data_IF_399131517981
#
_entry.id   IF_399131517981
#
_cell.length_a   1.000
_cell.length_b   1.000
_cell.length_c   1.000
_cell.angle_alpha   90.00
_cell.angle_beta   90.00
_cell.angle_gamma   90.00
#
_symmetry.space_group_name_H-M   'P 1'
#
loop_
_entity.id
_entity.type
_entity.pdbx_description
1 polymer ?
#
# COMPACT_ATOMS: atom_id res chain seq x y z
N UNK A 1 -31.53 -14.71 -52.29
CA UNK A 1 -29.87 -14.11 -51.33
C UNK A 1 -30.27 -12.94 -51.19
N UNK A 2 -30.34 -12.48 -49.85
CA UNK A 2 -29.90 -11.56 -49.15
C UNK A 2 -30.81 -11.32 -47.78
N UNK A 3 -30.11 -12.22 -46.55
CA UNK A 3 -30.19 -12.00 -45.24
C UNK A 3 -29.83 -10.45 -44.73
N UNK A 4 -30.37 -9.74 -44.71
CA UNK A 4 -29.90 -8.71 -44.07
C UNK A 4 -29.86 -8.62 -42.52
N UNK A 5 -28.50 -8.91 -41.88
CA UNK A 5 -28.19 -8.69 -40.80
C UNK A 5 -28.33 -7.77 -40.05
N UNK A 6 -29.10 -7.73 -39.53
CA UNK A 6 -29.67 -6.34 -38.63
C UNK A 6 -28.91 -6.30 -37.33
N UNK A 7 -27.49 -5.95 -37.09
CA UNK A 7 -27.35 -6.17 -36.45
C UNK A 7 -27.58 -4.66 -35.18
N UNK A 8 -27.97 -4.44 -34.53
CA UNK A 8 -28.40 -3.06 -33.60
C UNK A 8 -26.97 -2.93 -32.91
N UNK A 9 -26.35 -1.59 -33.29
CA UNK A 9 -25.38 -1.19 -32.87
C UNK A 9 -26.12 -1.16 -31.07
N UNK A 10 -24.87 -1.47 -30.19
CA UNK A 10 -25.31 -1.33 -28.60
C UNK A 10 -24.87 0.25 -28.28
N UNK A 11 -25.30 1.17 -28.19
CA UNK A 11 -25.16 2.44 -27.61
C UNK A 11 -23.44 2.17 -26.55
N UNK A 12 -22.18 2.40 -27.49
CA UNK A 12 -21.19 1.55 -26.67
C UNK A 12 -20.95 2.97 -25.01
N UNK A 13 -21.01 1.84 -24.08
CA UNK A 13 -20.51 2.84 -22.57
C UNK A 13 -18.93 3.49 -23.06
N UNK A 14 -19.49 4.79 -22.64
CA UNK A 14 -18.26 6.01 -23.03
C UNK A 14 -17.93 5.84 -21.67
N UNK A 15 -16.29 6.70 -21.52
CA UNK A 15 -16.08 6.92 -20.11
C UNK A 15 -15.32 8.35 -19.96
N UNK A 16 -15.47 9.05 -18.50
CA UNK A 16 -14.75 10.42 -18.65
C UNK A 16 -13.95 9.88 -18.00
N UNK A 17 -12.60 10.42 -17.51
CA UNK A 17 -11.82 10.69 -16.34
C UNK A 17 -11.99 12.04 -15.12
N UNK A 18 -12.32 11.38 -14.24
CA UNK A 18 -12.68 12.21 -12.96
C UNK A 18 -12.00 12.88 -12.20
N UNK A 19 -10.75 11.83 -11.90
CA UNK A 19 -9.88 11.53 -10.90
C UNK A 19 -8.57 10.70 -11.67
N UNK A 20 -7.51 11.30 -10.93
CA UNK A 20 -6.41 10.26 -10.88
C UNK A 20 -5.92 10.65 -9.77
N UNK A 21 -5.52 9.10 -8.47
CA UNK A 21 -4.73 8.44 -7.69
C UNK A 21 -3.66 7.88 -8.08
N UNK A 22 -2.36 8.17 -7.65
CA UNK A 22 -1.04 7.36 -7.34
C UNK A 22 -0.59 7.47 -6.77
N UNK A 23 0.01 5.88 -5.74
CA UNK A 23 0.55 5.43 -4.53
C UNK A 23 1.84 4.85 -5.27
N UNK A 24 2.87 5.30 -4.44
CA UNK A 24 4.31 4.85 -4.88
C UNK A 24 5.02 4.76 -3.96
N UNK A 25 5.96 3.22 -3.92
CA UNK A 25 6.70 2.82 -3.29
C UNK A 25 8.17 2.81 -3.42
N UNK A 26 8.79 2.73 -2.52
CA UNK A 26 10.74 3.07 -2.99
C UNK A 26 11.10 2.53 -1.37
N UNK A 27 11.80 1.25 -1.81
CA UNK A 27 12.53 0.56 -0.78
C UNK A 27 13.63 0.83 -0.94
N UNK A 28 14.76 1.40 0.16
CA UNK A 28 16.22 1.28 0.02
C UNK A 28 16.94 0.77 1.57
N UNK A 29 17.87 -0.09 0.86
CA UNK A 29 19.18 -0.19 1.93
C UNK A 29 20.29 1.02 2.20
N UNK A 30 19.70 1.67 4.09
CA UNK A 30 20.31 2.39 4.27
C UNK A 30 22.06 2.11 4.61
N UNK A 31 23.12 2.53 4.38
CA UNK A 31 24.40 2.09 5.36
C UNK A 31 24.44 2.40 6.50
N UNK A 32 23.61 2.52 7.18
CA UNK A 32 23.60 2.23 8.73
C UNK A 32 23.06 0.60 8.96
N UNK A 33 22.75 0.17 8.16
CA UNK A 33 22.18 -1.32 8.44
C UNK A 33 20.96 -1.39 8.82
N UNK A 34 19.96 -0.14 8.32
CA UNK A 34 18.93 -0.22 8.92
C UNK A 34 18.17 -0.39 6.96
N UNK A 35 16.67 -0.22 6.84
CA UNK A 35 16.14 -0.04 5.58
C UNK A 35 15.19 1.10 5.70
N UNK A 36 14.74 1.47 4.78
CA UNK A 36 13.84 2.68 4.92
C UNK A 36 12.80 2.44 3.15
N UNK A 37 11.43 2.86 3.67
CA UNK A 37 10.41 2.69 2.75
C UNK A 37 9.85 4.32 2.58
N UNK A 38 9.49 4.66 1.36
CA UNK A 38 9.19 5.79 1.17
C UNK A 38 7.97 5.76 0.01
N UNK A 39 6.64 5.95 0.86
CA UNK A 39 5.51 5.92 0.45
C UNK A 39 5.25 7.29 0.00
N UNK A 40 4.80 7.54 -1.51
CA UNK A 40 4.05 9.16 -2.00
C UNK A 40 2.72 8.85 -3.15
N UNK A 41 2.05 9.36 -2.38
CA UNK A 41 0.45 10.17 -2.80
C UNK A 41 0.22 10.66 -3.73
N UNK A 42 -0.07 11.03 -4.48
CA UNK A 42 -0.51 12.02 -5.80
C UNK A 42 -2.09 11.92 -6.08
N UNK A 43 -2.77 13.20 -5.99
CA UNK A 43 -4.07 13.09 -6.62
C UNK A 43 -4.23 14.23 -7.90
N UNK A 44 -4.81 14.48 -8.67
CA UNK A 44 -4.95 14.87 -10.03
C UNK A 44 -6.46 14.76 -10.27
N UNK A 45 -6.97 16.35 -10.86
CA UNK A 45 -8.16 16.08 -11.94
C UNK A 45 -8.26 16.96 -13.10
N UNK A 46 -8.87 15.98 -14.04
CA UNK A 46 -8.69 16.48 -15.71
C UNK A 46 -9.32 18.37 -15.20
N UNK A 47 -10.34 18.46 -14.72
CA UNK A 47 -10.52 19.80 -14.73
C UNK A 47 -10.33 20.66 -13.10
N UNK A 48 -10.39 21.90 -13.46
CA UNK A 48 -10.01 22.67 -12.09
C UNK A 48 -10.63 22.39 -10.96
N UNK A 49 -9.96 22.12 -9.88
CA UNK A 49 -10.62 22.47 -8.58
C UNK A 49 -10.56 22.99 -7.70
N UNK A 50 -11.81 23.71 -7.07
CA UNK A 50 -12.03 23.99 -6.51
C UNK A 50 -12.55 23.93 -5.21
N UNK A 51 -11.40 23.97 -3.67
CA UNK A 51 -11.89 23.01 -2.50
C UNK A 51 -12.88 23.86 -2.03
N UNK A 52 -13.76 23.57 -1.23
CA UNK A 52 -15.33 24.14 -0.35
C UNK A 52 -14.56 25.53 0.48
N UNK A 53 -13.48 25.27 0.90
CA UNK A 53 -13.02 26.46 1.88
C UNK A 53 -12.65 27.84 0.59
N UNK A 54 -13.16 27.63 -0.50
CA UNK A 54 -12.92 28.90 -1.58
C UNK A 54 -12.13 29.40 -1.98
N UNK A 55 -10.55 29.05 -1.11
CA UNK A 55 -9.39 30.24 -1.02
C UNK A 55 -8.04 30.10 -2.64
N UNK A 56 -8.93 28.53 -3.03
CA UNK A 56 -7.42 28.97 -4.19
C UNK A 56 -8.52 27.60 -5.10
N UNK A 57 -8.47 27.88 -6.49
CA UNK A 57 -8.17 27.00 -7.34
C UNK A 57 -7.14 25.94 -7.98
N UNK A 58 -7.16 24.82 -7.97
CA UNK A 58 -6.16 23.96 -8.40
C UNK A 58 -6.22 23.79 -9.96
N UNK A 59 -5.50 24.45 -11.17
CA UNK A 59 -5.83 24.01 -12.21
C UNK A 59 -5.84 22.54 -13.03
N UNK A 60 -6.79 22.03 -13.98
CA UNK A 60 -6.35 20.79 -14.32
C UNK A 60 -4.68 20.10 -14.30
N UNK A 61 -4.95 18.96 -13.72
CA UNK A 61 -3.90 17.79 -13.69
C UNK A 61 -2.89 18.55 -12.73
N UNK A 62 -3.08 19.57 -12.52
CA UNK A 62 -2.25 19.92 -11.38
C UNK A 62 -2.51 19.05 -9.73
N UNK A 63 -1.51 18.87 -9.08
CA UNK A 63 -1.62 18.29 -7.52
C UNK A 63 -2.25 18.78 -6.98
N UNK A 64 -3.82 18.30 -6.41
CA UNK A 64 -4.76 18.58 -5.46
C UNK A 64 -3.76 17.92 -3.92
N UNK A 65 -2.92 16.98 -4.44
CA UNK A 65 -2.37 16.64 -3.10
C UNK A 65 -1.30 15.69 -3.67
N UNK A 66 -0.12 16.21 -2.88
CA UNK A 66 1.34 15.57 -3.17
C UNK A 66 1.80 15.58 -1.44
N UNK A 67 1.84 14.22 -1.31
CA UNK A 67 2.24 14.28 -0.03
C UNK A 67 2.70 12.95 0.09
N UNK A 68 3.54 12.41 1.15
CA UNK A 68 4.28 11.20 1.45
C UNK A 68 4.81 11.30 2.73
N UNK A 69 5.25 9.78 2.73
CA UNK A 69 6.15 9.98 4.16
C UNK A 69 7.30 8.80 3.57
N UNK A 70 8.40 8.79 4.87
CA UNK A 70 9.44 7.54 4.68
C UNK A 70 9.45 7.29 6.18
N UNK A 71 9.33 5.85 6.01
CA UNK A 71 9.72 5.19 7.27
C UNK A 71 11.31 4.31 7.37
N UNK A 72 12.19 4.52 8.41
CA UNK A 72 13.06 3.62 8.87
C UNK A 72 12.70 2.85 9.63
N UNK A 73 12.99 1.21 9.30
CA UNK A 73 13.02 -0.15 9.95
C UNK A 73 14.23 -0.77 9.90
N UNK A 74 14.24 -2.15 10.52
CA UNK A 74 15.06 -3.13 10.89
C UNK A 74 14.39 -4.35 10.31
N UNK A 75 15.35 -5.43 9.84
CA UNK A 75 15.16 -6.97 9.66
C UNK A 75 14.44 -7.46 10.35
N UNK A 76 13.79 -6.85 11.46
CA UNK A 76 12.55 -7.01 12.31
C UNK A 76 11.53 -6.62 12.15
N UNK A 77 11.10 -5.50 11.39
CA UNK A 77 10.05 -4.68 11.01
C UNK A 77 9.84 -3.43 11.97
N UNK A 78 10.87 -3.56 12.75
CA UNK A 78 10.25 -2.69 14.21
C UNK A 78 11.05 -0.93 13.44
N UNK A 79 9.99 -0.04 13.08
CA UNK A 79 9.83 1.55 13.03
C UNK A 79 11.11 1.88 13.79
N UNK A 80 12.41 2.79 13.51
CA UNK A 80 12.82 3.35 14.33
C UNK A 80 12.93 5.35 13.46
N UNK A 81 12.61 5.21 12.71
CA UNK A 81 12.03 6.87 12.47
C UNK A 81 10.82 6.91 11.50
N UNK A 82 10.36 7.79 11.58
CA UNK A 82 8.66 8.07 10.48
C UNK A 82 9.63 9.83 10.12
N UNK A 83 9.28 10.13 8.84
CA UNK A 83 9.17 11.57 8.21
C UNK A 83 8.17 11.67 7.12
N UNK A 84 7.43 12.71 7.45
CA UNK A 84 6.03 13.19 6.30
C UNK A 84 6.61 14.31 5.51
N UNK A 85 5.86 14.60 4.18
CA UNK A 85 6.16 15.78 3.27
C UNK A 85 4.18 16.17 2.67
N UNK A 86 3.93 17.64 2.84
CA UNK A 86 2.91 17.15 2.24
C UNK A 86 3.19 19.18 1.36
N UNK A 87 3.23 18.48 0.36
CA UNK A 87 3.39 19.97 -0.76
C UNK A 87 2.46 20.52 -1.59
N UNK A 88 1.85 19.47 -1.78
CA UNK A 88 0.32 20.30 -2.30
C UNK A 88 -0.86 19.69 -1.32
N UNK A 89 -1.52 20.51 -1.07
CA UNK A 89 -2.96 20.21 -0.48
C UNK A 89 -3.74 21.56 -0.43
N UNK A 90 -5.06 21.39 -0.71
CA UNK A 90 -6.37 22.23 -0.41
C UNK A 90 -6.71 22.78 0.47
N UNK A 91 -6.20 22.80 1.67
CA UNK A 91 -7.04 23.46 3.30
C UNK A 91 -5.62 23.28 3.95
N UNK A 92 -5.89 25.06 4.78
CA UNK A 92 -4.68 25.46 5.27
C UNK A 92 -3.74 24.50 6.38
N UNK A 93 -5.05 23.84 7.05
CA UNK A 93 -4.50 23.38 8.33
C UNK A 93 -4.17 21.95 7.86
N UNK A 94 -4.26 21.51 6.87
CA UNK A 94 -3.09 20.14 6.01
C UNK A 94 -2.02 19.57 6.44
N UNK A 95 -1.13 20.94 6.58
CA UNK A 95 0.64 20.57 6.75
C UNK A 95 0.40 20.14 8.27
N UNK A 96 -0.09 19.85 9.03
CA UNK A 96 -0.15 19.73 10.27
C UNK A 96 -0.07 18.41 10.51
N UNK A 97 -1.04 17.41 9.48
CA UNK A 97 -1.67 16.14 9.44
C UNK A 97 -0.88 15.23 9.98
N UNK A 98 0.56 15.29 9.59
CA UNK A 98 2.12 14.35 9.68
C UNK A 98 2.13 14.41 11.21
N UNK A 99 1.85 14.84 11.72
CA UNK A 99 2.83 15.02 13.39
C UNK A 99 2.22 13.61 14.49
N UNK A 100 1.50 13.03 14.27
CA UNK A 100 0.89 12.12 14.67
C UNK A 100 1.40 10.66 14.31
N UNK A 101 2.21 10.78 13.21
CA UNK A 101 2.54 9.69 13.03
C UNK A 101 3.95 9.07 13.75
N UNK A 102 4.04 9.99 14.52
CA UNK A 102 5.26 9.53 15.25
C UNK A 102 5.44 8.85 16.28
N UNK A 103 3.42 8.68 16.70
CA UNK A 103 2.95 7.22 17.54
C UNK A 103 3.69 5.62 16.99
N UNK A 104 3.92 5.95 15.39
CA UNK A 104 4.58 4.45 15.04
C UNK A 104 6.15 3.94 15.45
N UNK A 105 6.76 5.14 15.91
CA UNK A 105 8.13 4.66 16.24
C UNK A 105 8.04 3.75 17.33
N UNK A 106 8.97 2.62 17.11
CA UNK A 106 8.71 1.26 17.84
C UNK A 106 7.92 0.14 17.61
N UNK A 107 7.32 0.52 16.89
CA UNK A 107 5.99 -0.35 16.75
C UNK A 107 7.02 -1.42 15.11
N UNK A 108 6.07 -2.66 15.39
CA UNK A 108 6.60 -3.16 14.24
C UNK A 108 5.66 -3.80 13.05
N UNK A 109 6.04 -3.65 11.97
CA UNK A 109 4.93 -3.69 10.91
C UNK A 109 4.97 -5.20 10.46
N UNK A 110 3.63 -5.48 10.37
CA UNK A 110 3.33 -7.07 10.28
C UNK A 110 1.74 -7.32 10.55
N UNK A 111 1.92 -8.35 11.39
CA UNK A 111 0.50 -8.89 11.47
C UNK A 111 -0.12 -7.74 12.21
N UNK A 112 -1.79 -7.80 12.30
CA UNK A 112 -2.17 -6.43 12.47
C UNK A 112 -2.00 -5.26 12.79
N UNK A 113 -1.09 -5.08 11.94
CA UNK A 113 -1.14 -3.61 11.20
C UNK A 113 -1.81 -2.75 11.13
N UNK A 114 -2.82 -2.96 10.37
CA UNK A 114 -4.00 -1.83 10.06
C UNK A 114 -4.77 -2.00 11.54
N UNK A 115 -4.77 -2.66 12.05
CA UNK A 115 -5.01 -2.12 13.32
C UNK A 115 -4.62 -1.36 14.68
N UNK A 116 -3.05 -1.45 14.49
CA UNK A 116 -2.24 -0.35 14.79
C UNK A 116 -2.78 0.87 13.94
N UNK A 117 -2.66 0.90 13.19
CA UNK A 117 -2.49 2.05 12.60
C UNK A 117 -3.90 2.80 12.84
N UNK A 118 -5.02 2.21 12.65
CA UNK A 118 -6.25 2.95 13.19
C UNK A 118 -6.30 3.16 14.80
N UNK A 119 -5.55 2.72 15.90
CA UNK A 119 -6.00 2.46 16.96
C UNK A 119 -4.77 3.86 16.96
N UNK A 120 -3.79 4.56 17.04
CA UNK A 120 -2.73 5.37 17.23
C UNK A 120 -2.70 6.65 16.61
N UNK A 121 -3.49 6.05 15.48
CA UNK A 121 -3.73 7.21 14.25
C UNK A 121 -5.26 7.77 14.00
N UNK A 122 -5.98 8.27 15.38
CA UNK A 122 -7.36 8.44 15.01
C UNK A 122 -7.64 9.51 14.02
N UNK A 123 -8.88 9.08 13.46
CA UNK A 123 -9.63 10.17 12.29
C UNK A 123 -9.41 11.75 12.75
N UNK A 124 -9.63 12.96 11.99
CA UNK A 124 -9.71 13.83 12.86
C UNK A 124 -8.07 14.98 13.16
N UNK A 125 -7.48 13.67 13.92
CA UNK A 125 -5.76 14.27 14.47
C UNK A 125 -4.96 13.68 13.15
N UNK A 126 -5.28 12.82 12.48
CA UNK A 126 -4.58 12.54 11.43
C UNK A 126 -4.79 12.87 9.77
N UNK A 127 -3.87 13.32 8.96
CA UNK A 127 -4.22 13.55 7.90
C UNK A 127 -4.55 11.85 7.33
N UNK A 128 -5.80 11.63 6.49
CA UNK A 128 -6.17 10.63 5.90
C UNK A 128 -5.30 10.45 4.86
N UNK A 129 -4.71 11.01 4.01
CA UNK A 129 -4.09 10.77 3.02
C UNK A 129 -2.97 9.51 3.20
N UNK A 130 -1.71 10.44 4.43
CA UNK A 130 -1.06 9.62 5.12
C UNK A 130 -1.15 8.50 5.55
N UNK A 131 -2.34 8.12 6.64
CA UNK A 131 -2.99 7.08 7.10
C UNK A 131 -3.57 6.16 6.33
N UNK A 132 -3.43 6.22 4.95
CA UNK A 132 -4.25 5.66 3.57
C UNK A 132 -2.63 5.15 2.82
N UNK A 133 -1.78 5.61 2.99
CA UNK A 133 -0.27 5.12 2.50
C UNK A 133 0.30 4.00 3.08
N UNK A 134 -0.10 4.21 4.81
CA UNK A 134 0.46 3.44 5.76
C UNK A 134 0.03 1.90 5.65
N UNK A 135 -1.46 1.82 4.84
CA UNK A 135 -1.78 0.12 4.95
C UNK A 135 -1.24 -0.42 3.64
N UNK A 136 -1.01 -0.34 2.52
CA UNK A 136 -0.36 -1.04 1.56
C UNK A 136 1.48 -0.55 1.18
N UNK A 137 1.83 0.12 2.44
CA UNK A 137 3.24 0.71 2.80
C UNK A 137 3.55 -0.85 3.80
N UNK A 138 3.22 -1.53 4.67
CA UNK A 138 3.32 -2.97 4.78
C UNK A 138 3.66 -3.72 4.56
N UNK A 139 2.82 -3.92 3.22
CA UNK A 139 3.31 -4.67 1.91
C UNK A 139 4.28 -4.92 1.32
N UNK A 140 4.67 -3.51 0.59
CA UNK A 140 5.51 -3.02 0.46
C UNK A 140 6.82 -3.29 1.59
N UNK A 141 7.16 -2.78 2.37
CA UNK A 141 8.48 -2.83 3.33
C UNK A 141 8.53 -4.28 3.24
N UNK A 142 7.94 -5.38 4.00
CA UNK A 142 8.10 -6.39 4.03
C UNK A 142 8.57 -7.45 2.42
N UNK A 143 7.86 -6.54 1.35
CA UNK A 143 8.56 -7.16 0.01
C UNK A 143 9.92 -6.58 -0.04
N UNK A 144 10.00 -5.21 0.28
CA UNK A 144 11.69 -5.26 -0.23
C UNK A 144 12.37 -5.60 0.75
N UNK A 145 12.43 -5.99 1.99
CA UNK A 145 13.59 -7.28 2.84
C UNK A 145 13.23 -8.56 2.47
N UNK A 146 12.24 -9.03 2.09
CA UNK A 146 11.85 -10.54 1.53
C UNK A 146 13.09 -11.32 1.18
N UNK A 147 14.06 -11.20 0.04
CA UNK A 147 14.96 -11.03 -0.61
C UNK A 147 15.99 -11.38 0.21
N UNK A 148 16.71 -10.47 1.14
CA UNK A 148 17.24 -10.60 2.44
C UNK A 148 17.10 -11.65 3.64
N UNK A 149 15.71 -11.77 3.39
CA UNK A 149 15.16 -13.06 4.90
C UNK A 149 14.83 -14.13 3.72
N UNK A 150 15.11 -14.52 2.68
CA UNK A 150 14.28 -15.48 1.86
C UNK A 150 14.74 -16.70 2.57
N UNK A 151 16.22 -16.91 2.92
CA UNK A 151 16.14 -18.57 3.13
C UNK A 151 16.07 -18.73 4.78
N UNK A 152 15.70 -17.72 5.43
CA UNK A 152 14.60 -18.13 6.86
C UNK A 152 13.52 -18.06 6.87
N UNK A 153 12.86 -16.87 5.69
CA UNK A 153 11.05 -17.42 5.19
C UNK A 153 11.01 -18.91 5.14
N UNK A 154 11.69 -19.34 4.24
CA UNK A 154 11.63 -20.49 3.45
C UNK A 154 11.35 -21.82 4.50
N UNK A 155 12.49 -21.30 5.46
CA UNK A 155 12.79 -22.57 6.98
C UNK A 155 11.51 -22.32 7.39
N UNK A 156 11.57 -20.99 8.14
CA UNK A 156 10.37 -21.27 8.83
C UNK A 156 8.95 -21.38 9.23
N UNK A 157 9.02 -21.99 10.04
CA UNK A 157 7.44 -22.81 10.31
C UNK A 157 6.55 -21.80 11.75
N UNK A 158 5.25 -22.41 11.50
CA UNK A 158 4.52 -22.33 13.10
C UNK A 158 5.00 -23.49 13.97
N UNK A 159 4.44 -23.31 15.02
CA UNK A 159 4.43 -24.51 16.05
C UNK A 159 4.14 -25.78 15.96
N UNK A 160 3.28 -26.04 15.16
CA UNK A 160 3.03 -27.26 14.33
C UNK A 160 4.12 -28.36 13.25
N UNK A 161 5.58 -27.73 12.58
CA UNK A 161 6.41 -27.30 11.71
C UNK A 161 5.89 -27.19 10.26
N UNK A 162 4.81 -26.80 10.18
CA UNK A 162 4.15 -25.86 9.02
C UNK A 162 5.10 -24.72 8.38
N UNK A 163 5.46 -24.96 7.16
CA UNK A 163 6.02 -23.80 7.03
C UNK A 163 5.18 -22.39 6.67
N UNK A 164 5.80 -21.48 6.88
CA UNK A 164 5.18 -20.15 7.18
C UNK A 164 4.32 -19.75 5.64
N UNK A 165 5.73 -19.93 4.99
CA UNK A 165 5.65 -19.44 3.33
C UNK A 165 3.91 -20.05 2.97
N UNK A 166 3.18 -21.61 3.26
CA UNK A 166 2.20 -21.84 2.50
C UNK A 166 1.21 -21.04 3.25
N UNK A 167 0.23 -20.90 2.04
CA UNK A 167 -1.19 -19.87 2.47
C UNK A 167 -0.73 -18.71 2.80
N UNK A 168 0.28 -18.12 2.20
CA UNK A 168 0.87 -16.68 2.44
C UNK A 168 0.76 -15.75 1.04
N UNK A 169 -0.07 -16.34 0.19
CA UNK A 169 -0.20 -15.87 -1.32
C UNK A 169 -1.27 -17.14 -2.27
N UNK A 170 -2.07 -16.55 -2.98
CA UNK A 170 -2.72 -17.19 -4.36
C UNK A 170 -1.36 -18.41 -4.49
N UNK A 171 0.09 -18.22 -4.87
CA UNK A 171 0.45 -19.54 -5.87
C UNK A 171 1.27 -19.87 -5.05
N UNK A 172 0.90 -19.50 -3.64
CA UNK A 172 1.64 -20.56 -2.19
C UNK A 172 0.65 -20.76 -1.91
N UNK A 173 -0.43 -21.32 -1.80
CA UNK A 173 -1.69 -22.12 -1.25
C UNK A 173 -1.41 -23.42 -1.41
N UNK A 174 -2.06 -23.85 0.07
CA UNK A 174 -1.80 -24.85 0.33
C UNK A 174 -2.58 -26.25 -0.93
N UNK A 175 -2.97 -25.63 -1.97
CA UNK A 175 -3.66 -26.24 -2.56
C UNK A 175 -2.98 -26.35 -3.89
N UNK A 176 -1.84 -25.67 -4.17
CA UNK A 176 -1.00 -25.69 -5.24
C UNK A 176 0.15 -26.17 -5.80
N UNK A 177 0.62 -26.33 -7.37
CA UNK A 177 1.57 -26.62 -7.11
C UNK A 177 2.96 -26.48 -6.66
N UNK A 178 2.67 -25.43 -6.21
CA UNK A 178 4.17 -24.56 -5.71
C UNK A 178 4.41 -25.37 -4.53
N UNK A 179 3.59 -25.41 -3.55
CA UNK A 179 3.62 -26.28 -2.28
C UNK A 179 3.89 -27.63 -2.21
N UNK A 180 3.41 -28.00 -3.45
CA UNK A 180 3.95 -29.78 -4.35
C UNK A 180 5.36 -29.77 -3.91
N UNK A 181 5.80 -28.92 -4.69
CA UNK A 181 7.26 -29.03 -5.25
C UNK A 181 8.21 -28.91 -3.80
N UNK A 182 8.03 -27.58 -3.18
CA UNK A 182 8.42 -27.35 -1.65
C UNK A 182 8.53 -28.27 -0.60
N UNK A 183 7.30 -28.18 -0.24
CA UNK A 183 6.54 -29.04 0.80
C UNK A 183 5.38 -30.21 0.38
N UNK A 184 5.87 -30.93 0.01
CA UNK A 184 4.87 -31.94 -0.58
C UNK A 184 3.98 -32.67 0.78
N UNK A 185 4.70 -32.89 1.69
CA UNK A 185 3.67 -33.37 3.06
C UNK A 185 2.93 -32.65 3.36
N UNK A 186 2.99 -31.25 2.97
CA UNK A 186 1.38 -29.96 3.73
C UNK A 186 0.73 -29.93 2.59
N UNK A 187 0.59 -30.39 1.40
CA UNK A 187 0.10 -30.31 0.05
C UNK A 187 -1.56 -30.66 0.48
N UNK A 188 -2.19 -29.78 0.55
CA UNK A 188 -3.87 -29.99 0.59
C UNK A 188 -4.50 -30.23 -0.27
N UNK A 189 -5.38 -31.38 -0.81
CA UNK A 189 -6.40 -31.15 -1.78
C UNK A 189 -7.30 -29.99 -2.61
N UNK A 190 -7.28 -29.89 -4.15
CA UNK A 190 -7.98 -28.59 -4.15
C UNK A 190 -9.36 -29.18 -3.98
N UNK A 191 -10.03 -27.93 -3.36
CA UNK A 191 -11.23 -27.93 -3.64
C UNK A 191 -12.23 -28.28 -4.75
N UNK A 192 -12.84 -28.84 -4.78
CA UNK A 192 -13.62 -28.81 -6.52
C UNK A 192 -14.64 -27.25 -6.49
#
# INVERSE_FOLDING_TARGET
>A
MSVHDNVAATDAVTREPLHTRRIAFEGFRRSDGLFEIEGHLTDRKPHDFAPPSGVRVVPANEPIHDIGLCVVFDLDMVIHAVSTFIRAYPYRECPGGGASLQALVGLRIGAGWSGEVRKRLPPGETCAHLREILIPLATAAIQTVNPLRARGLLEATDASGKPLKIDSCYAYGASRELVQQHWPMFRQPSKG
#
